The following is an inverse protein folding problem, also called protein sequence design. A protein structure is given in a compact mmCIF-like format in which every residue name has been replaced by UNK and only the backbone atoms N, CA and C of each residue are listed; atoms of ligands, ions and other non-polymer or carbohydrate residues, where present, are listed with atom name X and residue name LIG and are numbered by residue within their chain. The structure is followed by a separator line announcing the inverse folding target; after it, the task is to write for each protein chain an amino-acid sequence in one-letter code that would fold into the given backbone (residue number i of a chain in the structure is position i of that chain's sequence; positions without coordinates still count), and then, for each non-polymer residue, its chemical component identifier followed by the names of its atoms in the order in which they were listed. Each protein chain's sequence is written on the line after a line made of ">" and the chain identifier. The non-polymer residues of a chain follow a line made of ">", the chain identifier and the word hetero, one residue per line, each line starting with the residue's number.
data_IF_465038311260
#
_entry.id   IF_465038311260
#
_cell.length_a   1.000
_cell.length_b   1.000
_cell.length_c   1.000
_cell.angle_alpha   90.00
_cell.angle_beta   90.00
_cell.angle_gamma   90.00
#
_symmetry.space_group_name_H-M   'P 1'
#
loop_
_entity.id
_entity.type
_entity.pdbx_description
1 polymer ?
#
# COMPACT_ATOMS: atom_id res chain seq x y z
N UNK A 1 2.53 -0.48 7.37
CA UNK A 1 1.94 -0.42 8.26
C UNK A 1 0.99 -1.66 8.72
N UNK A 2 1.03 -3.04 9.31
CA UNK A 2 0.37 -4.08 9.36
C UNK A 2 -1.01 -4.14 10.06
N UNK A 3 -1.23 -3.07 10.87
CA UNK A 3 -2.58 -3.09 11.07
C UNK A 3 -2.92 -1.77 11.63
N UNK A 4 -4.79 -1.70 10.74
CA UNK A 4 -5.43 -0.74 10.83
C UNK A 4 -5.63 0.29 12.28
N UNK A 5 -5.10 -0.79 13.55
CA UNK A 5 -5.28 -0.02 14.86
C UNK A 5 -3.80 0.71 15.30
N UNK A 6 -2.98 -0.08 14.61
CA UNK A 6 -1.83 0.47 14.69
C UNK A 6 -1.37 1.49 14.00
N UNK A 7 -2.06 1.96 12.80
CA UNK A 7 -2.05 3.05 12.05
C UNK A 7 -2.82 4.32 12.92
N UNK A 8 -3.82 4.12 13.80
CA UNK A 8 -4.34 5.34 14.39
C UNK A 8 -3.50 5.59 15.55
N UNK A 9 -2.77 4.78 16.17
CA UNK A 9 -1.88 4.90 17.11
C UNK A 9 -0.80 5.50 16.98
N UNK A 10 0.14 5.35 15.37
CA UNK A 10 0.66 5.83 14.92
C UNK A 10 0.10 7.49 14.73
N UNK A 11 -0.47 7.53 13.86
CA UNK A 11 -1.39 8.53 14.04
C UNK A 11 -1.35 9.84 15.41
N UNK A 12 -1.93 8.98 16.09
CA UNK A 12 -2.43 9.86 17.24
C UNK A 12 -0.65 10.47 18.43
N UNK A 13 0.07 9.43 18.07
CA UNK A 13 1.67 9.77 18.30
C UNK A 13 2.05 10.62 17.56
N UNK A 14 1.78 11.01 16.39
CA UNK A 14 2.81 12.08 15.52
C UNK A 14 1.47 13.51 15.64
N UNK A 15 0.48 12.99 15.71
CA UNK A 15 -0.62 14.42 15.78
C UNK A 15 -0.82 14.80 17.27
N UNK A 16 0.10 14.29 18.32
CA UNK A 16 0.26 15.14 19.64
C UNK A 16 1.90 15.00 19.71
N UNK A 17 2.44 14.48 18.71
CA UNK A 17 4.09 15.38 18.98
C UNK A 17 4.70 14.21 20.25
N UNK A 18 3.99 13.07 20.18
CA UNK A 18 5.20 12.41 20.90
C UNK A 18 6.33 11.42 20.25
N UNK A 19 6.00 11.47 18.65
CA UNK A 19 7.21 10.87 17.80
C UNK A 19 6.86 11.33 16.63
N UNK A 20 8.36 12.03 16.18
CA UNK A 20 8.52 13.13 14.57
C UNK A 20 8.39 12.25 13.34
N UNK A 21 8.65 10.39 14.20
CA UNK A 21 8.67 9.78 12.55
C UNK A 21 7.24 9.39 12.13
N UNK A 22 7.04 10.25 10.91
CA UNK A 22 5.88 9.95 10.40
C UNK A 22 5.90 8.81 9.20
N UNK A 23 4.92 7.79 9.50
CA UNK A 23 5.15 6.32 9.25
C UNK A 23 4.46 6.13 8.09
N UNK A 24 3.55 7.55 7.59
CA UNK A 24 2.62 7.79 5.96
C UNK A 24 3.54 8.21 5.17
N UNK A 25 4.53 8.52 5.62
CA UNK A 25 5.60 8.71 4.23
C UNK A 25 4.93 9.73 3.34
N UNK A 26 3.57 10.38 3.13
CA UNK A 26 2.89 11.06 1.94
C UNK A 26 3.00 12.65 2.62
N UNK A 27 3.95 13.42 1.66
CA UNK A 27 4.34 14.36 2.23
C UNK A 27 3.44 15.41 1.47
N UNK A 28 2.98 15.43 -0.23
CA UNK A 28 2.55 16.32 -1.26
C UNK A 28 1.21 14.83 -1.72
N UNK A 29 0.46 16.18 -1.86
CA UNK A 29 -0.87 15.31 -3.07
C UNK A 29 -0.40 14.63 -4.07
N UNK A 30 -0.62 13.83 -4.62
CA UNK A 30 0.13 12.93 -5.84
C UNK A 30 -0.80 13.70 -6.65
N UNK A 31 -2.21 14.42 -6.89
CA UNK A 31 -2.65 14.91 -8.00
C UNK A 31 -2.36 16.62 -8.01
N UNK A 32 -2.39 17.27 -7.07
CA UNK A 32 -2.40 18.92 -6.94
C UNK A 32 -0.64 19.44 -6.53
N UNK A 33 0.34 18.44 -5.51
CA UNK A 33 1.38 18.94 -5.16
C UNK A 33 1.05 19.62 -3.54
N UNK A 34 -0.39 19.82 -3.21
CA UNK A 34 -0.54 20.42 -2.00
C UNK A 34 0.28 19.91 -0.80
N UNK A 35 0.49 20.65 0.23
CA UNK A 35 1.31 19.77 0.97
C UNK A 35 0.41 19.11 1.97
N UNK A 36 1.19 18.08 2.55
CA UNK A 36 0.70 17.19 3.22
C UNK A 36 1.93 16.50 4.52
N UNK A 37 0.87 15.79 5.48
CA UNK A 37 1.57 15.09 6.73
C UNK A 37 1.52 16.59 7.91
N UNK A 38 2.67 16.10 8.87
CA UNK A 38 2.90 16.71 9.65
C UNK A 38 3.31 18.09 9.57
N UNK A 39 3.18 19.60 9.87
CA UNK A 39 3.57 20.77 9.65
C UNK A 39 3.75 21.51 11.08
N UNK A 40 4.90 21.99 11.58
CA UNK A 40 4.88 22.90 12.84
C UNK A 40 5.05 24.24 12.39
N UNK A 41 3.07 24.66 12.84
CA UNK A 41 2.90 26.04 13.26
C UNK A 41 3.85 26.95 13.70
N UNK A 42 4.05 28.18 13.95
CA UNK A 42 4.64 29.03 14.86
C UNK A 42 3.65 29.09 15.98
N UNK A 43 4.16 28.69 17.82
CA UNK A 43 3.40 28.73 18.68
C UNK A 43 2.11 27.10 18.85
N UNK A 44 3.32 26.33 18.53
CA UNK A 44 3.08 25.05 19.18
C UNK A 44 1.18 24.12 18.83
N UNK A 45 0.81 24.42 17.77
CA UNK A 45 -0.10 23.65 17.12
C UNK A 45 0.86 22.68 16.18
N UNK A 46 0.31 21.58 16.29
CA UNK A 46 0.91 20.77 15.28
C UNK A 46 -0.44 20.55 14.20
N UNK A 47 -0.32 20.23 13.17
CA UNK A 47 -1.18 20.22 12.30
C UNK A 47 -0.88 18.98 10.57
N UNK A 48 -2.14 18.23 11.09
CA UNK A 48 -1.78 16.84 9.77
C UNK A 48 -2.12 17.14 8.45
N UNK A 49 -2.34 18.05 8.05
CA UNK A 49 -2.87 18.24 6.26
C UNK A 49 -2.76 17.11 5.62
N UNK A 50 -4.17 16.86 5.14
CA UNK A 50 -4.06 15.43 4.22
C UNK A 50 -3.99 14.14 5.10
N UNK A 51 -3.90 14.47 6.03
CA UNK A 51 -4.24 12.89 7.22
C UNK A 51 -5.31 12.96 7.71
N UNK A 52 -6.49 12.18 7.91
CA UNK A 52 -7.98 11.93 8.41
C UNK A 52 -7.61 10.56 9.13
N UNK A 53 -8.35 10.57 10.58
CA UNK A 53 -8.74 9.70 10.80
C UNK A 53 -10.35 9.77 10.91
N UNK A 54 -10.63 8.80 10.40
CA UNK A 54 -12.24 8.70 9.91
C UNK A 54 -12.64 7.18 11.06
N UNK A 55 -14.28 7.68 11.34
CA UNK A 55 -14.55 6.23 12.24
C UNK A 55 -15.65 5.57 10.65
N UNK A 56 -15.28 4.31 10.76
CA UNK A 56 -16.25 3.71 9.84
C UNK A 56 -16.68 2.43 11.16
N UNK A 57 -18.21 2.73 11.16
CA UNK A 57 -18.86 1.92 12.06
C UNK A 57 -18.08 1.98 13.58
N UNK A 58 -17.85 0.40 13.97
CA UNK A 58 -16.81 0.35 15.44
C UNK A 58 -15.44 0.79 15.29
N UNK A 59 -15.22 0.99 14.16
CA UNK A 59 -13.80 0.68 13.73
C UNK A 59 -12.85 2.56 13.64
N UNK A 60 -12.03 2.68 13.75
CA UNK A 60 -11.16 4.28 13.00
C UNK A 60 -10.04 3.44 12.39
N UNK A 61 -9.75 4.35 10.81
CA UNK A 61 -9.18 4.10 10.10
C UNK A 61 -8.47 5.14 9.52
N UNK A 62 -6.93 5.73 9.46
CA UNK A 62 -6.66 6.61 8.42
C UNK A 62 -6.50 6.57 7.34
N UNK A 63 -7.18 8.06 6.52
CA UNK A 63 -7.26 8.10 5.04
C UNK A 63 -6.65 9.38 5.16
N UNK A 64 -6.22 9.38 2.95
CA UNK A 64 -5.73 10.66 2.85
C UNK A 64 -6.51 11.24 1.94
N UNK A 65 -6.90 12.63 2.56
CA UNK A 65 -7.75 13.27 1.36
C UNK A 65 -6.69 14.83 1.22
N UNK A 66 -6.33 15.11 0.07
CA UNK A 66 -5.71 16.95 0.02
C UNK A 66 -6.40 17.57 0.46
N UNK A 67 -5.61 18.44 1.01
CA UNK A 67 -5.71 19.60 2.16
C UNK A 67 -5.95 20.95 1.29
N UNK A 68 -5.87 21.07 -0.21
CA UNK A 68 -6.00 21.87 -1.02
C UNK A 68 -7.53 22.13 -1.65
N UNK A 69 -8.11 22.94 -0.33
CA UNK A 69 -9.60 23.38 -0.76
C UNK A 69 -9.70 24.52 -1.69
N UNK A 70 -9.22 25.14 -1.58
CA UNK A 70 -8.68 26.95 -2.61
C UNK A 70 -8.39 26.48 -3.53
N UNK A 71 -7.95 25.63 -4.66
CA UNK A 71 -7.90 25.03 -5.57
C UNK A 71 -8.39 23.90 -6.34
N UNK A 72 -9.50 24.26 -5.47
CA UNK A 72 -10.46 23.01 -6.55
C UNK A 72 -9.88 21.76 -7.00
N UNK A 73 -8.98 20.85 -5.63
CA UNK A 73 -8.62 19.63 -5.97
C UNK A 73 -9.55 19.07 -5.73
N UNK A 74 -9.73 17.92 -6.70
CA UNK A 74 -10.74 16.69 -6.45
C UNK A 74 -11.21 15.60 -5.67
N UNK A 75 -9.64 15.78 -4.83
CA UNK A 75 -9.33 15.02 -3.64
C UNK A 75 -9.51 15.72 -2.36
N UNK A 76 -9.81 16.77 -2.37
CA UNK A 76 -10.14 18.02 -1.68
C UNK A 76 -11.77 17.52 -0.75
N UNK A 77 -12.46 17.80 -1.70
CA UNK A 77 -14.24 17.45 -1.13
C UNK A 77 -14.26 16.84 -0.23
N UNK A 78 -15.41 16.74 0.48
CA UNK A 78 -15.70 15.78 1.79
C UNK A 78 -16.35 14.32 0.94
N UNK A 79 -15.83 13.53 1.30
CA UNK A 79 -16.44 12.04 0.96
C UNK A 79 -15.13 11.54 -0.33
N UNK A 80 -14.36 12.26 -0.56
CA UNK A 80 -13.37 11.80 -1.63
C UNK A 80 -11.96 11.49 -0.89
N UNK A 81 -11.75 10.49 -1.05
CA UNK A 81 -10.66 10.03 -0.38
C UNK A 81 -9.55 9.69 -1.64
N UNK A 82 -8.27 10.33 -1.10
CA UNK A 82 -6.96 10.03 -2.19
C UNK A 82 -6.85 8.02 -1.77
N UNK A 83 -6.85 7.49 -3.10
CA UNK A 83 -6.95 6.16 -3.20
C UNK A 83 -5.32 5.25 -3.03
N UNK A 84 -4.84 5.72 -1.80
CA UNK A 84 -3.72 5.21 -1.59
C UNK A 84 -3.66 4.84 -0.20
N UNK A 85 -3.13 3.41 -0.18
CA UNK A 85 -3.37 2.80 1.19
C UNK A 85 -1.80 2.05 1.42
N UNK A 86 -1.18 2.63 2.63
CA UNK A 86 -0.27 2.23 3.22
C UNK A 86 -0.18 1.00 4.36
N UNK A 87 -1.42 1.42 4.76
CA UNK A 87 -1.63 -0.43 5.99
C UNK A 87 -2.34 -1.57 4.94
N UNK A 88 -1.27 -2.31 5.31
CA UNK A 88 -1.84 -3.90 4.79
C UNK A 88 -3.40 -3.93 4.89
N UNK A 89 -3.77 -4.32 5.69
CA UNK A 89 -5.57 -3.66 5.71
C UNK A 89 -6.21 -3.50 5.20
N UNK A 90 -6.01 -2.18 4.68
CA UNK A 90 -6.35 -1.53 3.71
C UNK A 90 -5.91 -2.32 2.12
N UNK A 91 -4.49 -2.42 2.42
CA UNK A 91 -4.36 -3.07 0.96
C UNK A 91 -5.07 -4.44 0.65
N UNK A 92 -4.96 -4.89 1.21
CA UNK A 92 -5.86 -6.78 1.08
C UNK A 92 -7.59 -6.10 1.11
N UNK A 93 -8.04 -5.69 1.64
CA UNK A 93 -9.38 -4.79 1.47
C UNK A 93 -9.71 -4.10 0.38
N UNK A 94 -9.09 -3.68 -0.22
CA UNK A 94 -9.40 -2.13 -0.92
C UNK A 94 -8.81 -2.98 -2.61
N UNK A 95 -7.62 -4.01 -2.60
CA UNK A 95 -6.78 -4.30 -3.77
C UNK A 95 -6.57 -3.59 -4.56
N UNK A 96 -5.33 -2.73 -4.84
CA UNK A 96 -5.15 -0.91 -5.36
C UNK A 96 -4.70 -1.78 -6.56
N UNK A 97 -4.82 -1.01 -7.37
CA UNK A 97 -4.33 -1.14 -8.92
C UNK A 97 -3.01 -1.43 -9.53
N UNK A 98 -2.28 -0.73 -8.57
CA UNK A 98 -0.90 -0.60 -8.31
C UNK A 98 -0.52 -0.76 -7.10
N UNK A 99 0.65 -2.14 -7.05
CA UNK A 99 1.01 -2.64 -5.64
C UNK A 99 2.69 -2.46 -5.64
N UNK A 100 3.03 -1.74 -4.64
CA UNK A 100 4.82 -1.35 -4.27
C UNK A 100 4.89 -2.27 -3.20
N UNK A 101 5.99 -3.03 -3.03
CA UNK A 101 6.51 -3.71 -2.28
C UNK A 101 7.87 -3.60 -2.20
N UNK A 102 8.71 -4.44 -0.61
CA UNK A 102 9.82 -4.92 -0.85
C UNK A 102 9.69 -6.64 -0.79
N UNK A 103 11.06 -7.54 -0.89
CA UNK A 103 10.45 -8.86 -1.44
C UNK A 103 10.36 -9.50 0.01
N UNK A 104 11.02 -8.72 1.36
CA UNK A 104 10.39 -9.15 2.72
C UNK A 104 9.00 -8.91 2.99
N UNK A 105 8.43 -7.98 2.26
CA UNK A 105 6.64 -8.29 2.37
C UNK A 105 6.15 -9.49 1.91
N UNK A 106 6.66 -10.12 1.01
CA UNK A 106 6.19 -11.07 -0.19
C UNK A 106 6.27 -12.39 1.08
N UNK A 107 7.74 -12.40 1.66
CA UNK A 107 7.91 -13.39 3.05
C UNK A 107 7.09 -13.70 3.82
N UNK A 108 6.30 -12.75 4.04
CA UNK A 108 5.30 -12.66 5.32
C UNK A 108 3.90 -13.23 4.50
N UNK A 109 3.45 -12.61 3.03
CA UNK A 109 2.04 -13.43 2.54
C UNK A 109 1.55 -15.03 3.12
N UNK A 110 2.66 -16.03 3.70
CA UNK A 110 2.09 -17.21 4.35
C UNK A 110 1.28 -16.49 5.13
N UNK A 111 1.75 -16.45 6.45
CA UNK A 111 1.38 -15.82 7.43
C UNK A 111 -0.18 -15.28 7.59
N UNK A 112 -0.24 -14.27 6.57
CA UNK A 112 -1.38 -13.61 6.00
C UNK A 112 -2.58 -14.27 5.28
N UNK A 113 -3.23 -15.29 5.88
CA UNK A 113 -4.48 -15.18 4.74
C UNK A 113 -5.34 -14.38 3.86
N UNK A 114 -5.53 -13.01 4.60
CA UNK A 114 -6.00 -11.86 4.32
C UNK A 114 -5.21 -11.51 2.79
N UNK A 115 -4.17 -11.87 2.80
CA UNK A 115 -3.33 -11.26 1.00
C UNK A 115 -3.42 -12.19 0.24
N UNK A 116 -4.40 -13.04 0.30
CA UNK A 116 -4.54 -13.49 -1.03
C UNK A 116 -5.78 -13.22 -1.82
N UNK A 117 -6.23 -11.62 -1.23
CA UNK A 117 -6.62 -10.75 -2.14
C UNK A 117 -6.01 -9.80 -3.00
N UNK A 118 -4.65 -10.15 -2.98
CA UNK A 118 -3.59 -9.85 -3.68
C UNK A 118 -3.40 -10.62 -4.98
N UNK A 119 -3.49 -11.39 -5.35
CA UNK A 119 -3.55 -12.29 -5.88
C UNK A 119 -4.87 -12.75 -6.77
N UNK A 120 -5.50 -11.92 -6.44
CA UNK A 120 -7.28 -12.29 -7.07
C UNK A 120 -8.08 -12.92 -6.07
N UNK A 121 -8.00 -13.91 -4.82
CA UNK A 121 -8.60 -14.98 -3.69
C UNK A 121 -9.13 -14.01 -3.01
N UNK A 122 -10.51 -13.43 -3.28
CA UNK A 122 -11.65 -12.53 -2.00
C UNK A 122 -12.31 -13.63 -1.58
N UNK A 123 -12.52 -13.88 -0.31
CA UNK A 123 -13.87 -14.76 0.07
C UNK A 123 -14.15 -15.96 -0.57
N UNK A 124 -12.81 -16.74 -0.79
CA UNK A 124 -13.29 -17.79 -1.38
C UNK A 124 -13.58 -18.04 -2.80
N UNK A 125 -13.66 -16.91 -3.55
CA UNK A 125 -13.76 -16.19 -5.26
C UNK A 125 -12.49 -15.58 -6.04
N UNK A 126 -12.62 -16.00 -6.76
CA UNK A 126 -11.74 -15.71 -8.33
C UNK A 126 -12.12 -14.25 -8.54
N UNK A 127 -11.36 -13.20 -8.73
CA UNK A 127 -11.59 -11.73 -8.82
C UNK A 127 -10.51 -11.70 -9.58
N UNK A 128 -10.17 -9.99 -10.46
CA UNK A 128 -8.98 -10.07 -11.02
C UNK A 128 -7.58 -10.21 -10.29
N UNK A 129 -6.90 -11.09 -10.92
CA UNK A 129 -5.52 -11.15 -10.81
C UNK A 129 -4.79 -10.41 -11.25
N UNK A 130 -3.33 -9.71 -10.68
CA UNK A 130 -2.25 -8.94 -11.01
C UNK A 130 -2.02 -9.40 -12.90
N UNK A 131 -2.18 -8.54 -13.41
CA UNK A 131 -1.49 -8.82 -14.87
C UNK A 131 -0.03 -8.96 -15.22
N UNK A 132 0.59 -7.89 -14.54
CA UNK A 132 1.92 -7.73 -14.49
C UNK A 132 2.76 -7.28 -13.15
N UNK A 133 3.35 -7.96 -13.35
CA UNK A 133 4.68 -8.52 -12.44
C UNK A 133 6.11 -7.80 -12.52
N UNK A 134 6.60 -6.48 -11.82
CA UNK A 134 7.89 -5.81 -11.97
C UNK A 134 8.74 -6.07 -11.20
N UNK A 135 9.99 -6.62 -11.36
CA UNK A 135 11.08 -7.03 -10.20
C UNK A 135 12.35 -6.15 -10.88
N UNK A 136 12.45 -5.07 -10.12
CA UNK A 136 13.26 -4.01 -9.70
C UNK A 136 14.48 -4.58 -9.04
N UNK A 137 15.88 -4.24 -9.91
CA UNK A 137 17.16 -4.72 -9.02
C UNK A 137 17.26 -6.12 -8.53
N UNK A 138 17.50 -6.68 -10.04
CA UNK A 138 17.65 -8.05 -9.84
C UNK A 138 18.23 -8.39 -9.00
N UNK A 139 19.81 -7.89 -9.69
CA UNK A 139 20.84 -7.91 -9.81
C UNK A 139 21.33 -8.40 -8.06
N UNK A 140 20.49 -7.24 -7.06
CA UNK A 140 20.30 -7.64 -5.75
C UNK A 140 20.13 -8.86 -4.98
N UNK A 141 19.35 -10.08 -5.55
CA UNK A 141 19.23 -11.05 -5.33
C UNK A 141 20.13 -12.14 -6.01
N UNK A 142 21.02 -12.11 -5.29
CA UNK A 142 22.20 -12.96 -5.37
C UNK A 142 22.84 -13.95 -4.46
N UNK A 143 23.00 -15.01 -4.59
CA UNK A 143 23.41 -15.90 -3.26
C UNK A 143 22.09 -16.72 -2.65
N UNK A 144 22.38 -16.88 -1.43
CA UNK A 144 21.18 -17.86 -0.49
C UNK A 144 19.79 -17.40 -0.63
N UNK A 145 19.74 -15.54 -0.64
CA UNK A 145 18.79 -14.92 -0.57
C UNK A 145 17.72 -15.26 -2.28
N UNK A 146 18.44 -15.61 -3.16
CA UNK A 146 18.10 -15.71 -4.42
C UNK A 146 17.39 -17.26 -4.71
N UNK A 147 17.92 -18.28 -3.94
CA UNK A 147 16.90 -19.25 -3.42
C UNK A 147 16.08 -19.28 -3.19
N UNK A 148 15.81 -18.31 -2.13
CA UNK A 148 13.72 -18.21 -1.29
C UNK A 148 13.44 -17.33 -2.50
N UNK A 149 13.72 -16.51 -3.02
CA UNK A 149 13.09 -15.13 -4.03
C UNK A 149 12.76 -15.90 -5.40
N UNK A 150 13.12 -17.17 -5.83
CA UNK A 150 12.74 -18.40 -6.51
C UNK A 150 11.57 -19.28 -5.58
N UNK A 151 11.51 -19.50 -4.73
CA UNK A 151 10.19 -19.67 -4.40
C UNK A 151 9.38 -18.95 -4.60
N UNK A 152 9.47 -17.65 -3.84
CA UNK A 152 8.27 -16.81 -3.83
C UNK A 152 8.06 -16.05 -5.18
N UNK A 153 8.84 -15.79 -6.01
CA UNK A 153 8.66 -16.04 -7.82
C UNK A 153 8.08 -17.32 -8.24
N UNK A 154 7.95 -18.59 -7.45
CA UNK A 154 6.98 -19.29 -8.12
C UNK A 154 5.29 -19.39 -7.36
N UNK A 155 5.82 -18.95 -6.00
CA UNK A 155 4.47 -18.91 -5.17
C UNK A 155 3.36 -17.77 -5.84
N UNK A 156 3.95 -16.37 -6.41
CA UNK A 156 3.46 -15.27 -6.96
C UNK A 156 2.81 -16.16 -8.11
N UNK A 157 3.45 -16.38 -8.90
CA UNK A 157 3.15 -16.76 -10.23
C UNK A 157 2.00 -17.76 -10.13
N UNK A 158 2.25 -18.94 -9.41
CA UNK A 158 0.85 -19.99 -9.56
C UNK A 158 -0.50 -19.10 -8.54
N UNK A 159 0.07 -18.51 -7.72
CA UNK A 159 -1.09 -17.70 -7.25
C UNK A 159 -2.16 -16.65 -8.19
N UNK A 160 -1.39 -16.39 -8.68
CA UNK A 160 -1.86 -15.02 -9.86
C UNK A 160 -2.09 -15.75 -11.15
N UNK A 161 -1.78 -17.07 -11.13
CA UNK A 161 -2.51 -17.55 -12.49
C UNK A 161 -3.79 -18.39 -12.31
N UNK A 162 -4.52 -18.36 -13.58
CA UNK A 162 -5.85 -18.87 -13.32
C UNK A 162 -6.56 -19.57 -14.72
N UNK A 163 -7.02 -20.32 -14.64
CA UNK A 163 -7.87 -20.89 -15.62
C UNK A 163 -9.04 -19.74 -16.59
N UNK A 164 -9.16 -19.57 -17.43
CA UNK A 164 -10.02 -19.30 -18.10
C UNK A 164 -10.28 -20.19 -19.86
N UNK A 165 -11.45 -20.81 -19.57
CA UNK A 165 -11.68 -22.01 -20.72
C UNK A 165 -10.47 -22.98 -20.72
N UNK A 166 -9.63 -23.26 -21.41
CA UNK A 166 -8.71 -24.44 -22.17
C UNK A 166 -7.33 -23.90 -21.74
N UNK A 167 -7.31 -22.61 -21.60
CA UNK A 167 -6.48 -22.16 -21.12
C UNK A 167 -6.02 -21.78 -20.12
N UNK A 168 -4.61 -21.62 -19.26
CA UNK A 168 -3.94 -20.66 -18.11
C UNK A 168 -3.83 -19.54 -18.94
N UNK A 169 -3.90 -18.46 -17.92
CA UNK A 169 -3.94 -17.19 -17.60
C UNK A 169 -2.95 -16.99 -16.76
N UNK A 170 -1.08 -16.26 -17.00
CA UNK A 170 -0.59 -16.31 -16.12
C UNK A 170 -0.10 -14.47 -15.94
N UNK A 171 0.41 -14.37 -15.72
CA UNK A 171 0.59 -12.56 -14.92
C UNK A 171 1.73 -12.42 -16.14
N UNK A 172 2.80 -11.70 -16.66
CA UNK A 172 3.33 -10.87 -17.46
C UNK A 172 4.58 -10.62 -16.25
N UNK A 173 5.50 -11.22 -16.28
CA UNK A 173 7.09 -10.82 -15.37
C UNK A 173 7.90 -10.24 -16.42
N UNK A 174 8.30 -9.00 -15.59
CA UNK A 174 9.12 -8.06 -16.02
C UNK A 174 10.34 -8.25 -14.85
N UNK A 175 11.62 -7.96 -15.71
CA UNK A 175 12.61 -8.08 -14.42
C UNK A 175 13.45 -6.96 -14.72
N UNK A 176 14.17 -5.92 -14.10
CA UNK A 176 14.97 -4.59 -14.24
C UNK A 176 16.20 -5.14 -13.52
N UNK A 177 17.48 -5.20 -13.78
CA UNK A 177 18.76 -5.01 -13.27
C UNK A 177 19.72 -4.04 -13.79
N UNK A 178 20.59 -3.19 -13.11
CA UNK A 178 21.83 -2.61 -13.14
C UNK A 178 22.77 -3.02 -13.83
N UNK A 179 22.51 -2.63 -15.17
CA UNK A 179 24.37 -2.92 -16.03
C UNK A 179 25.27 -2.54 -15.21
N UNK A 180 26.35 -3.89 -14.84
CA UNK A 180 27.46 -4.22 -13.86
C UNK A 180 28.55 -3.45 -15.23
#
# INVERSE_FOLDING_TARGET
>A
IPAVQEAVQKYDKLYNGTSDENPFVILKCPWCGAQMGVVNKKGKLRETPGYKKIKTGASKRIVFQCSNSKHHCEFSQSGYELPLYIVDGDIYEKTPTLLLGTVDKFAMLPYRPEAQSIFGLKNGRRVTAPDLIIQDELHLISGPLGSMVGHYETMINELSSYNSGSRIIKPKIIASTATI
#
